data_IF_119642442513
#
_entry.id   IF_119642442513
#
_cell.length_a   1.000
_cell.length_b   1.000
_cell.length_c   1.000
_cell.angle_alpha   90.00
_cell.angle_beta   90.00
_cell.angle_gamma   90.00
#
_symmetry.space_group_name_H-M   'P 1'
#
loop_
_entity.id
_entity.type
_entity.pdbx_description
1 polymer ?
#
# COMPACT_ATOMS: atom_id res chain seq x y z
N UNK A 1 -52.79 33.73 1.53
CA UNK A 1 -52.08 33.11 0.25
C UNK A 1 -50.76 33.63 0.77
N UNK A 2 -49.77 32.28 1.10
CA UNK A 2 -48.55 32.73 1.61
C UNK A 2 -47.40 32.80 0.20
N UNK A 3 -46.88 34.14 -0.08
CA UNK A 3 -45.75 34.50 -0.60
C UNK A 3 -44.73 33.79 -0.34
N UNK A 4 -44.41 32.89 -0.99
CA UNK A 4 -42.79 31.86 -0.75
C UNK A 4 -41.65 32.60 -1.56
N UNK A 5 -41.04 33.80 -1.02
CA UNK A 5 -40.08 34.71 -1.83
C UNK A 5 -39.20 32.95 -2.43
N UNK A 6 -39.05 33.31 -3.90
CA UNK A 6 -37.97 32.50 -4.71
C UNK A 6 -37.10 32.69 -4.37
N UNK A 7 -36.51 33.86 -4.02
CA UNK A 7 -34.80 33.90 -3.15
C UNK A 7 -34.55 33.22 -2.10
N UNK A 8 -35.73 32.31 -1.29
CA UNK A 8 -35.06 31.21 -0.16
C UNK A 8 -35.04 29.89 -1.07
N UNK A 9 -35.34 29.80 -2.48
CA UNK A 9 -35.28 27.99 -2.98
C UNK A 9 -33.92 28.05 -3.67
N UNK A 10 -33.07 29.98 -4.21
CA UNK A 10 -32.36 29.68 -4.69
C UNK A 10 -31.18 29.86 -3.62
N UNK A 11 -30.75 30.30 -2.55
CA UNK A 11 -30.25 30.12 -1.90
C UNK A 11 -29.82 28.80 -0.62
N UNK A 12 -30.98 27.61 -0.96
CA UNK A 12 -30.81 26.71 -0.61
C UNK A 12 -30.25 25.17 -1.57
N UNK A 13 -30.52 25.87 -2.78
CA UNK A 13 -29.75 24.96 -3.87
C UNK A 13 -28.37 25.26 -4.12
N UNK A 14 -27.74 26.15 -3.60
CA UNK A 14 -26.41 26.74 -3.34
C UNK A 14 -25.93 26.34 -2.50
N UNK A 15 -26.19 26.08 -1.14
CA UNK A 15 -26.19 24.98 -0.04
C UNK A 15 -25.95 23.88 -0.17
N UNK A 16 -26.73 23.20 -0.81
CA UNK A 16 -26.98 21.99 -1.02
C UNK A 16 -25.98 21.97 -2.11
N UNK A 17 -25.48 22.20 -3.40
CA UNK A 17 -24.42 22.27 -3.85
C UNK A 17 -23.15 21.98 -3.45
N UNK A 18 -22.61 22.47 -2.30
CA UNK A 18 -21.44 22.55 -1.79
C UNK A 18 -21.15 21.18 -0.82
N UNK A 19 -22.23 20.67 -0.65
CA UNK A 19 -22.40 19.69 0.64
C UNK A 19 -22.28 18.08 -0.15
N UNK A 20 -21.88 18.26 -1.68
CA UNK A 20 -21.88 17.00 -2.67
C UNK A 20 -20.46 16.88 -3.34
N UNK A 21 -19.58 17.91 -3.08
CA UNK A 21 -17.67 17.85 -3.19
C UNK A 21 -17.39 17.50 -2.02
N UNK A 22 -18.01 16.16 -1.20
CA UNK A 22 -17.32 15.37 -0.65
C UNK A 22 -16.84 14.45 -1.78
N UNK A 23 -15.80 15.12 -2.18
CA UNK A 23 -14.80 14.35 -3.52
C UNK A 23 -13.86 13.33 -2.01
N UNK A 24 -13.70 12.10 -2.23
CA UNK A 24 -12.61 11.40 -1.28
C UNK A 24 -11.54 11.73 -1.87
N UNK A 25 -11.17 12.17 -0.47
CA UNK A 25 -10.00 12.75 -0.54
C UNK A 25 -9.13 11.79 -0.60
N UNK A 26 -8.35 11.80 -1.49
CA UNK A 26 -7.24 11.00 -1.99
C UNK A 26 -6.44 10.62 0.08
N UNK A 27 -6.62 9.19 -0.18
CA UNK A 27 -5.21 8.87 1.07
C UNK A 27 -4.56 7.88 0.55
N UNK A 28 -3.32 7.98 1.00
CA UNK A 28 -2.00 7.62 0.63
C UNK A 28 -1.82 6.49 1.68
N UNK A 29 -1.44 5.66 1.53
CA UNK A 29 -1.41 3.89 2.56
C UNK A 29 0.45 4.18 2.34
N UNK A 30 0.70 3.84 4.34
CA UNK A 30 2.03 4.34 4.80
C UNK A 30 2.52 2.72 5.18
N UNK A 31 2.48 1.91 4.71
CA UNK A 31 2.74 0.74 5.54
C UNK A 31 4.56 0.55 5.69
N UNK A 32 4.75 0.15 7.48
CA UNK A 32 5.98 -0.08 7.43
C UNK A 32 6.08 -1.33 8.36
N UNK A 33 7.28 -1.69 8.85
CA UNK A 33 7.71 -2.79 9.87
C UNK A 33 7.15 -2.88 10.85
N UNK A 34 6.47 -1.74 11.24
CA UNK A 34 5.74 -1.67 12.54
C UNK A 34 4.23 -1.47 12.71
N UNK A 35 4.06 -0.79 11.66
CA UNK A 35 2.61 -0.63 11.81
C UNK A 35 2.36 0.25 9.93
N UNK A 36 0.68 -0.24 9.91
CA UNK A 36 0.22 0.87 8.54
C UNK A 36 -0.66 1.70 8.95
N UNK A 37 -0.33 2.86 8.24
CA UNK A 37 -1.11 4.10 8.66
C UNK A 37 -1.52 4.94 7.21
N UNK A 38 -2.36 5.85 7.40
CA UNK A 38 -3.40 6.55 5.92
C UNK A 38 -2.92 7.98 6.59
N UNK A 39 -2.92 8.67 5.46
CA UNK A 39 -2.98 10.61 5.45
C UNK A 39 -3.09 10.80 3.91
N UNK A 40 -3.10 11.78 4.08
CA UNK A 40 -3.71 12.73 2.88
C UNK A 40 -2.25 13.69 2.35
N UNK A 41 -1.65 12.67 0.75
CA UNK A 41 -0.76 13.22 0.31
C UNK A 41 -0.59 14.50 -0.14
N UNK A 42 0.55 15.22 -0.06
CA UNK A 42 0.74 16.59 -0.51
C UNK A 42 1.24 16.17 -1.85
N UNK A 43 0.96 17.17 -3.13
CA UNK A 43 1.68 16.74 -4.13
C UNK A 43 2.93 18.13 -4.11
N UNK A 44 3.74 16.55 -5.13
CA UNK A 44 5.79 17.71 -5.03
C UNK A 44 6.34 17.11 -6.24
N UNK A 45 7.24 18.10 -5.98
CA UNK A 45 8.09 17.69 -7.89
C UNK A 45 8.80 16.24 -7.59
N UNK A 46 8.94 14.96 -8.61
CA UNK A 46 9.52 14.05 -8.83
C UNK A 46 11.18 13.84 -8.01
N UNK A 47 11.57 15.01 -7.99
CA UNK A 47 12.58 15.54 -7.22
C UNK A 47 12.41 15.00 -5.46
N UNK A 48 11.39 15.70 -5.26
CA UNK A 48 10.82 15.24 -3.56
C UNK A 48 11.10 13.85 -3.36
N UNK A 49 11.41 13.16 -4.15
CA UNK A 49 11.32 11.43 -3.62
C UNK A 49 12.83 10.99 -4.06
N UNK A 50 13.68 11.76 -4.72
CA UNK A 50 14.91 11.07 -5.10
C UNK A 50 16.23 12.32 -5.63
N UNK A 51 15.81 13.66 -4.67
CA UNK A 51 17.25 14.30 -4.26
C UNK A 51 17.41 13.66 -3.25
N UNK A 52 16.79 13.56 -1.89
CA UNK A 52 17.36 13.19 -0.47
C UNK A 52 15.85 11.85 -0.29
N UNK A 53 16.40 10.84 -0.55
CA UNK A 53 15.01 10.10 0.05
C UNK A 53 15.10 9.49 1.04
N UNK A 54 16.55 9.67 1.81
CA UNK A 54 16.25 9.44 3.72
C UNK A 54 15.27 10.14 4.08
N UNK A 55 15.10 11.19 3.63
CA UNK A 55 13.83 11.93 4.24
C UNK A 55 12.57 11.50 4.58
N UNK A 56 12.58 10.24 4.02
CA UNK A 56 11.30 9.67 3.96
C UNK A 56 11.11 8.55 4.92
N UNK A 57 12.37 8.25 5.75
CA UNK A 57 12.28 7.28 6.91
C UNK A 57 10.90 7.96 8.04
N UNK A 58 9.93 7.59 7.43
CA UNK A 58 8.63 7.43 8.49
C UNK A 58 8.51 6.72 10.26
N UNK A 59 8.86 5.85 9.97
CA UNK A 59 9.28 5.37 11.19
C UNK A 59 10.62 4.85 12.11
N UNK A 60 11.06 5.93 11.78
CA UNK A 60 12.97 5.43 12.39
C UNK A 60 13.79 4.39 12.70
N UNK A 61 13.27 3.67 11.36
CA UNK A 61 14.35 2.50 11.76
C UNK A 61 15.72 2.28 11.12
N UNK A 62 16.00 3.70 10.42
CA UNK A 62 17.02 3.71 10.25
C UNK A 62 17.91 4.27 11.65
N UNK A 63 19.20 4.32 12.56
CA UNK A 63 19.52 4.32 13.35
C UNK A 63 20.04 5.61 13.13
N UNK A 64 19.48 6.77 13.04
CA UNK A 64 20.18 8.05 12.60
C UNK A 64 20.24 8.63 14.40
N UNK A 65 21.15 9.11 14.65
CA UNK A 65 21.59 9.90 15.57
C UNK A 65 22.04 8.87 16.95
N UNK A 66 21.92 7.48 16.59
CA UNK A 66 22.39 6.62 17.21
C UNK A 66 23.95 6.25 17.45
N UNK A 67 24.74 5.99 18.44
CA UNK A 67 26.27 5.71 17.95
C UNK A 67 26.82 4.42 17.50
N UNK A 68 27.53 4.66 16.52
CA UNK A 68 28.05 3.69 15.56
C UNK A 68 29.56 3.63 16.84
N UNK A 69 30.11 1.64 16.60
CA UNK A 69 31.64 1.34 17.64
C UNK A 69 32.23 2.16 18.02
N UNK A 70 32.76 3.01 16.60
CA UNK A 70 33.84 3.90 16.71
C UNK A 70 33.45 4.97 17.29
N UNK A 71 32.33 5.75 18.06
CA UNK A 71 32.26 6.51 18.70
C UNK A 71 30.97 8.06 17.64
N UNK A 72 31.05 7.66 16.40
CA UNK A 72 30.50 8.62 15.63
C UNK A 72 28.86 8.70 15.55
N UNK A 73 28.08 9.38 15.63
CA UNK A 73 27.32 9.18 15.26
C UNK A 73 26.37 8.94 14.00
N UNK A 74 25.60 8.65 13.77
CA UNK A 74 25.09 7.93 12.53
C UNK A 74 23.98 8.94 11.82
N UNK A 75 23.92 8.84 10.72
CA UNK A 75 23.76 10.30 9.55
C UNK A 75 23.75 9.67 8.17
N UNK A 76 22.96 10.17 7.55
CA UNK A 76 22.79 10.29 6.28
C UNK A 76 23.83 9.56 4.81
N UNK A 77 25.14 9.97 5.55
CA UNK A 77 26.26 9.98 5.13
C UNK A 77 26.77 8.59 5.32
N UNK A 78 26.46 8.01 6.67
CA UNK A 78 26.72 6.98 6.47
C UNK A 78 25.82 5.40 5.75
N UNK A 79 25.45 5.71 4.83
CA UNK A 79 24.60 5.16 4.03
C UNK A 79 25.02 5.62 2.44
N UNK A 80 24.69 4.35 1.55
CA UNK A 80 24.50 4.41 0.07
C UNK A 80 23.07 4.30 -0.35
N UNK A 81 22.41 5.00 -1.12
CA UNK A 81 21.52 4.80 -1.63
C UNK A 81 20.91 4.47 -3.17
N UNK A 82 20.37 3.79 -3.66
CA UNK A 82 20.44 3.37 -4.89
C UNK A 82 18.53 3.62 -5.46
N UNK A 83 18.76 4.14 -6.51
CA UNK A 83 16.83 3.89 -6.76
C UNK A 83 16.72 3.66 -8.17
N UNK A 84 15.47 3.34 -8.30
CA UNK A 84 15.23 3.22 -9.59
C UNK A 84 13.83 3.56 -9.91
N UNK A 85 14.06 4.70 -10.70
CA UNK A 85 12.45 5.13 -11.29
C UNK A 85 11.64 4.61 -12.44
N UNK A 86 10.45 4.48 -12.41
CA UNK A 86 9.63 3.56 -13.61
C UNK A 86 8.82 4.25 -13.48
N UNK A 87 8.27 4.48 -14.86
CA UNK A 87 6.99 4.78 -15.88
C UNK A 87 6.14 3.62 -15.94
N UNK A 88 5.12 3.42 -15.10
CA UNK A 88 4.59 2.02 -14.89
C UNK A 88 3.45 1.86 -16.31
N UNK A 89 2.50 2.47 -16.22
CA UNK A 89 1.39 3.08 -16.70
C UNK A 89 0.82 4.34 -16.69
N UNK A 90 -0.17 4.19 -17.80
CA UNK A 90 -1.62 5.24 -17.47
C UNK A 90 -2.91 4.70 -17.51
N UNK A 91 -3.73 4.90 -16.18
CA UNK A 91 -4.86 4.89 -16.02
C UNK A 91 -6.23 5.96 -16.22
N UNK A 92 -7.18 5.53 -17.03
CA UNK A 92 -8.07 6.71 -16.95
C UNK A 92 -7.42 8.07 -16.87
N UNK A 93 -6.19 8.30 -18.26
CA UNK A 93 -5.53 9.39 -17.84
C UNK A 93 -4.33 9.82 -17.01
N UNK A 94 -3.99 9.11 -16.33
CA UNK A 94 -3.51 9.32 -14.56
C UNK A 94 -1.96 8.72 -14.81
N UNK A 95 -0.98 9.32 -15.14
CA UNK A 95 0.28 8.68 -15.35
C UNK A 95 0.96 7.88 -14.17
N UNK A 96 1.44 6.83 -13.96
CA UNK A 96 1.76 6.30 -12.71
C UNK A 96 3.32 5.91 -12.59
N UNK A 97 4.03 6.31 -12.00
CA UNK A 97 5.59 6.43 -11.74
C UNK A 97 5.66 5.40 -10.37
N UNK A 98 6.73 3.96 -10.15
CA UNK A 98 7.07 4.14 -8.88
C UNK A 98 8.21 4.12 -9.04
N UNK A 99 9.06 4.49 -7.85
CA UNK A 99 10.28 4.41 -7.13
C UNK A 99 10.30 3.32 -6.13
N UNK A 100 11.72 2.65 -6.75
CA UNK A 100 12.36 1.41 -5.68
C UNK A 100 13.58 2.13 -5.38
N UNK A 101 13.96 2.06 -3.80
CA UNK A 101 14.86 2.79 -3.25
C UNK A 101 15.66 1.85 -2.34
N UNK A 102 16.62 1.56 -2.49
CA UNK A 102 17.56 0.22 -1.71
C UNK A 102 18.67 1.45 -1.30
N UNK A 103 18.55 0.69 0.16
CA UNK A 103 19.56 1.84 1.27
C UNK A 103 20.63 0.83 1.62
N UNK A 104 21.58 0.96 1.77
CA UNK A 104 22.71 -0.65 1.66
C UNK A 104 23.60 0.84 2.98
N UNK A 105 24.28 0.45 4.15
CA UNK A 105 24.70 0.92 5.33
C UNK A 105 26.21 0.99 4.99
N UNK A 106 27.12 1.87 4.72
CA UNK A 106 28.55 1.84 4.46
C UNK A 106 29.65 0.47 5.14
N UNK A 107 30.25 0.21 4.32
CA UNK A 107 31.65 -0.81 5.13
C UNK A 107 31.34 -0.92 6.49
N UNK A 108 31.70 -1.51 7.68
CA UNK A 108 32.06 -1.08 8.64
C UNK A 108 31.45 -0.53 9.49
N UNK A 109 29.91 0.07 9.28
CA UNK A 109 28.74 0.29 10.26
C UNK A 109 28.35 -0.54 11.10
N UNK A 110 28.65 -0.59 11.79
CA UNK A 110 28.53 -0.98 13.31
C UNK A 110 27.45 -0.45 14.35
N UNK A 111 26.02 -0.97 14.73
CA UNK A 111 25.67 -0.51 16.07
C UNK A 111 26.27 -0.41 17.34
N UNK A 112 26.45 0.99 17.92
CA UNK A 112 26.69 0.13 19.50
C UNK A 112 25.66 0.04 19.78
N UNK A 113 25.23 -0.90 20.86
CA UNK A 113 23.78 -2.07 21.04
C UNK A 113 24.46 -2.05 23.18
N UNK A 114 25.79 -1.43 23.72
CA UNK A 114 25.92 -1.54 24.70
C UNK A 114 25.52 -0.22 25.81
N UNK A 115 24.77 0.24 24.95
CA UNK A 115 23.87 1.64 25.42
C UNK A 115 22.14 1.24 25.80
N UNK A 116 22.19 -0.10 25.21
CA UNK A 116 20.99 -0.42 25.34
C UNK A 116 20.76 -1.64 26.22
N UNK A 117 20.47 -1.72 27.87
CA UNK A 117 19.83 -3.15 28.40
C UNK A 117 19.37 -4.37 28.36
N UNK A 118 20.07 -5.49 28.05
CA UNK A 118 19.55 -6.60 27.33
C UNK A 118 20.02 -6.86 25.67
N UNK A 119 20.85 -5.84 25.10
CA UNK A 119 20.89 -5.85 23.86
C UNK A 119 22.85 -6.92 23.64
N UNK A 120 22.18 -7.86 22.90
CA UNK A 120 23.35 -8.24 22.18
C UNK A 120 24.93 -7.68 21.88
N UNK A 121 25.88 -8.51 21.55
CA UNK A 121 27.09 -7.57 20.77
C UNK A 121 26.47 -6.83 20.04
N UNK A 122 27.46 -5.94 19.45
CA UNK A 122 27.58 -4.79 18.30
C UNK A 122 26.98 -5.56 17.11
N UNK A 123 25.93 -4.86 16.29
CA UNK A 123 25.12 -5.33 15.23
C UNK A 123 25.73 -4.63 13.99
N UNK A 124 26.79 -5.45 12.68
CA UNK A 124 26.87 -4.62 11.87
C UNK A 124 25.74 -4.71 10.90
N UNK A 125 25.20 -3.30 10.44
CA UNK A 125 24.66 -3.15 9.70
C UNK A 125 24.60 -3.33 8.44
N UNK A 126 26.15 -3.19 7.92
CA UNK A 126 26.60 -3.81 6.44
C UNK A 126 26.72 -5.01 6.18
N UNK A 127 26.43 -6.00 7.52
CA UNK A 127 26.28 -7.22 6.99
C UNK A 127 24.86 -7.49 7.14
N UNK A 128 23.98 -6.73 6.99
CA UNK A 128 22.47 -7.01 6.90
C UNK A 128 21.96 -7.00 5.62
N UNK A 129 21.13 -7.19 4.90
CA UNK A 129 20.44 -7.12 3.77
C UNK A 129 19.90 -5.75 3.57
N UNK A 130 19.83 -5.29 2.25
CA UNK A 130 20.06 -3.68 2.48
C UNK A 130 18.52 -3.33 2.58
N UNK A 131 18.31 -2.24 3.45
CA UNK A 131 16.21 -1.86 2.75
C UNK A 131 16.23 -1.77 2.11
N UNK A 132 14.89 -1.69 1.61
CA UNK A 132 14.00 -1.45 0.47
C UNK A 132 12.93 -0.82 0.89
N UNK A 133 12.74 0.52 0.30
CA UNK A 133 11.19 1.10 0.32
C UNK A 133 10.79 1.30 -1.14
N UNK A 134 9.05 1.74 -1.39
CA UNK A 134 8.69 1.41 -2.61
C UNK A 134 7.73 2.93 -2.31
N UNK A 135 7.62 3.53 -3.34
CA UNK A 135 6.60 4.51 -3.54
C UNK A 135 5.34 4.50 -5.06
N UNK A 136 4.80 4.52 -4.46
CA UNK A 136 3.55 4.74 -6.20
C UNK A 136 3.34 5.81 -6.34
N UNK A 137 3.90 6.63 -7.18
CA UNK A 137 3.44 8.10 -7.60
C UNK A 137 2.25 8.09 -8.53
N UNK A 138 1.38 9.23 -8.72
CA UNK A 138 0.52 9.66 -9.60
C UNK A 138 0.44 11.11 -10.32
N UNK A 139 0.58 10.91 -10.94
CA UNK A 139 1.33 12.59 -11.69
C UNK A 139 -0.39 13.58 -11.89
N UNK A 140 -0.02 14.54 -11.00
CA UNK A 140 -1.46 15.20 -11.00
C UNK A 140 -1.90 15.76 -12.55
N UNK A 141 -2.82 15.67 -12.47
CA UNK A 141 -3.48 16.76 -14.01
C UNK A 141 -2.77 17.97 -14.24
N UNK A 142 -2.16 18.50 -15.27
CA UNK A 142 -1.73 19.89 -15.49
C UNK A 142 -3.01 20.18 -15.65
N UNK A 143 -3.61 21.78 -14.94
CA UNK A 143 -4.77 22.64 -15.38
C UNK A 143 -3.59 23.29 -16.72
N UNK A 144 -4.62 23.07 -17.53
CA UNK A 144 -4.28 23.76 -19.23
C UNK A 144 -4.50 25.28 -19.25
N UNK A 145 -5.34 25.44 -18.17
CA UNK A 145 -5.19 26.66 -17.86
C UNK A 145 -4.19 27.99 -16.84
N UNK A 146 -3.18 27.04 -16.28
CA UNK A 146 -1.68 27.98 -16.26
C UNK A 146 -1.03 28.23 -17.42
N UNK A 147 -0.94 29.72 -17.82
CA UNK A 147 0.17 30.43 -18.31
C UNK A 147 1.47 29.98 -18.35
N UNK A 148 1.81 29.75 -17.17
CA UNK A 148 3.06 29.30 -16.96
C UNK A 148 3.52 28.04 -16.81
N UNK A 149 4.74 27.34 -17.75
CA UNK A 149 5.23 25.83 -17.75
C UNK A 149 5.23 25.21 -15.94
N UNK A 150 4.81 24.38 -15.81
CA UNK A 150 4.48 23.89 -14.17
C UNK A 150 5.47 22.68 -14.47
N UNK A 151 6.59 22.30 -13.34
CA UNK A 151 7.08 20.67 -13.19
C UNK A 151 5.98 19.99 -12.90
N UNK A 152 5.98 19.20 -13.44
CA UNK A 152 5.31 17.74 -13.28
C UNK A 152 5.22 17.31 -11.58
N UNK A 153 4.09 17.51 -10.98
CA UNK A 153 3.53 17.22 -9.63
C UNK A 153 2.98 16.21 -9.77
N UNK A 154 3.45 15.13 -8.23
CA UNK A 154 2.68 13.86 -8.03
C UNK A 154 2.20 13.96 -6.88
N UNK A 155 1.21 12.85 -6.46
CA UNK A 155 0.95 12.19 -4.78
C UNK A 155 1.26 11.54 -5.03
N UNK A 156 2.13 10.59 -3.54
CA UNK A 156 2.23 9.31 -3.31
C UNK A 156 0.52 8.73 -2.97
N UNK A 157 0.58 7.68 -3.47
CA UNK A 157 -0.82 6.72 -3.57
C UNK A 157 -0.11 5.66 -2.46
N UNK A 158 0.60 5.43 -2.31
CA UNK A 158 1.08 4.16 -1.54
C UNK A 158 2.83 4.29 -1.17
N UNK A 159 3.23 3.63 0.02
CA UNK A 159 4.33 3.92 0.43
C UNK A 159 4.99 2.23 1.20
N UNK A 160 5.79 1.58 1.31
CA UNK A 160 6.35 0.69 1.92
C UNK A 160 7.78 0.78 2.45
N UNK A 161 7.85 0.40 3.42
CA UNK A 161 9.15 0.65 4.33
C UNK A 161 9.64 -0.75 4.63
N UNK A 162 10.42 -1.34 3.72
CA UNK A 162 10.84 -2.38 4.58
C UNK A 162 12.31 -2.30 4.68
N UNK A 163 12.53 -2.47 6.27
CA UNK A 163 13.73 -2.51 7.05
C UNK A 163 14.15 -3.95 6.90
N UNK A 164 16.06 -4.05 7.28
CA UNK A 164 16.53 -5.27 7.70
C UNK A 164 16.35 -6.50 6.54
N UNK A 165 15.71 -5.95 5.45
CA UNK A 165 15.74 -7.33 4.68
C UNK A 165 14.18 -8.33 4.80
N UNK A 166 13.47 -7.71 5.56
CA UNK A 166 11.85 -8.14 5.58
C UNK A 166 11.26 -8.83 4.83
N UNK A 167 11.33 -8.01 3.88
CA UNK A 167 10.67 -8.26 2.35
C UNK A 167 11.26 -8.59 1.41
N UNK A 168 10.82 -10.19 0.69
CA UNK A 168 11.87 -10.52 -0.28
C UNK A 168 11.91 -9.21 -1.77
N UNK A 169 12.98 -9.07 -2.29
CA UNK A 169 13.43 -8.00 -3.27
C UNK A 169 11.80 -7.67 -3.81
N UNK A 170 11.80 -6.42 -3.45
CA UNK A 170 10.33 -5.72 -3.74
C UNK A 170 10.05 -5.89 -5.18
N UNK A 171 9.12 -6.09 -6.00
CA UNK A 171 8.73 -6.20 -6.56
C UNK A 171 8.04 -4.99 -7.45
N UNK A 172 7.86 -5.26 -8.52
CA UNK A 172 7.03 -4.08 -9.53
C UNK A 172 5.74 -4.08 -9.65
N UNK A 173 4.78 -3.05 -9.16
CA UNK A 173 3.44 -2.70 -8.82
C UNK A 173 3.09 -3.12 -10.30
N UNK A 174 1.94 -3.93 -10.52
CA UNK A 174 1.47 -4.22 -11.88
C UNK A 174 0.03 -3.75 -12.30
N UNK A 175 -0.61 -3.89 -13.82
CA UNK A 175 -1.76 -3.52 -14.13
C UNK A 175 -2.23 -4.86 -14.37
N UNK A 176 -3.85 -4.81 -13.52
CA UNK A 176 -4.27 -5.66 -13.80
C UNK A 176 -5.72 -5.89 -14.37
N UNK A 177 -6.40 -6.54 -15.28
CA UNK A 177 -7.70 -6.02 -16.19
C UNK A 177 -7.47 -5.44 -17.54
N UNK A 178 -8.24 -4.78 -18.06
CA UNK A 178 -8.41 -4.06 -19.20
C UNK A 178 -9.22 -2.69 -19.28
N UNK A 179 -9.33 -2.12 -19.95
CA UNK A 179 -10.38 -0.51 -20.04
C UNK A 179 -10.61 0.07 -18.58
N UNK A 180 -11.62 0.65 -18.35
CA UNK A 180 -12.30 1.43 -17.10
C UNK A 180 -12.33 0.89 -15.81
N UNK A 181 -12.04 -0.44 -15.92
CA UNK A 181 -11.95 -1.30 -14.83
C UNK A 181 -10.74 -2.24 -14.28
N UNK A 182 -9.64 -1.27 -15.20
CA UNK A 182 -7.93 -2.38 -14.64
C UNK A 182 -7.97 -1.10 -13.78
N UNK A 183 -7.49 -2.57 -12.80
CA UNK A 183 -6.23 -1.58 -11.18
C UNK A 183 -4.64 -1.53 -11.41
N UNK A 184 -4.51 -1.09 -10.72
CA UNK A 184 -2.81 -0.97 -10.62
C UNK A 184 -2.92 -1.78 -8.96
N UNK A 185 -1.78 -2.81 -8.86
CA UNK A 185 -1.85 -3.36 -7.69
C UNK A 185 -0.54 -3.47 -7.09
N UNK A 186 0.13 -3.73 -6.13
CA UNK A 186 1.38 -4.18 -5.89
C UNK A 186 1.19 -5.35 -4.65
N UNK A 187 2.57 -5.93 -4.43
CA UNK A 187 2.32 -7.19 -3.82
C UNK A 187 3.33 -7.85 -3.42
N UNK A 188 4.24 -7.51 -2.05
CA UNK A 188 5.94 -7.55 -2.05
C UNK A 188 5.36 -8.94 -0.37
N UNK A 189 6.10 -9.89 -0.73
CA UNK A 189 6.08 -10.80 0.93
C UNK A 189 6.43 -10.56 1.73
N UNK A 190 6.55 -11.13 2.66
CA UNK A 190 7.21 -10.84 3.78
C UNK A 190 8.45 -11.48 4.16
N UNK A 191 8.38 -12.63 3.30
CA UNK A 191 9.31 -13.58 4.09
C UNK A 191 9.36 -14.07 4.58
N UNK A 192 8.01 -14.34 5.53
CA UNK A 192 7.74 -14.80 6.84
C UNK A 192 7.14 -15.96 6.57
N UNK A 193 7.14 -17.24 7.16
CA UNK A 193 6.77 -18.41 7.56
C UNK A 193 5.16 -18.33 7.59
N UNK A 194 4.63 -16.92 7.68
CA UNK A 194 3.10 -17.12 8.06
C UNK A 194 2.20 -16.39 6.69
N UNK A 195 3.23 -16.24 5.70
CA UNK A 195 2.52 -15.95 4.66
C UNK A 195 1.83 -14.58 4.64
N UNK A 196 2.63 -13.50 5.24
CA UNK A 196 2.32 -12.07 5.38
C UNK A 196 2.96 -11.09 3.90
N UNK A 197 2.15 -10.21 3.95
CA UNK A 197 2.79 -9.20 2.42
C UNK A 197 2.08 -8.01 3.12
N UNK A 198 3.05 -6.94 2.07
CA UNK A 198 2.40 -5.61 2.04
C UNK A 198 1.84 -5.65 0.75
N UNK A 199 0.13 -5.06 0.83
CA UNK A 199 -0.45 -5.17 -0.83
C UNK A 199 -1.61 -4.26 -0.94
N UNK A 200 -1.95 -3.44 -2.17
CA UNK A 200 -2.29 -2.61 -2.01
C UNK A 200 -3.07 -2.42 -3.41
N UNK A 201 -4.37 -1.71 -3.54
CA UNK A 201 -4.96 -2.09 -5.50
C UNK A 201 -5.55 -0.84 -5.15
N UNK A 202 -5.45 -0.16 -6.28
CA UNK A 202 -6.06 0.98 -6.60
C UNK A 202 -6.71 1.35 -8.20
N UNK A 203 -7.95 1.48 -8.12
CA UNK A 203 -8.75 1.53 -9.40
C UNK A 203 -8.80 2.91 -9.72
N UNK A 204 -9.08 3.75 -11.34
CA UNK A 204 -8.68 4.66 -11.27
C UNK A 204 -9.91 5.23 -12.45
N UNK A 205 -10.18 6.69 -12.34
CA UNK A 205 -11.41 7.32 -12.97
C UNK A 205 -11.03 9.07 -12.86
N UNK A 206 -11.68 9.49 -13.75
CA UNK A 206 -11.33 11.26 -13.86
C UNK A 206 -10.99 11.92 -12.47
N UNK A 207 -11.07 11.22 -11.29
CA UNK A 207 -11.05 12.10 -9.74
C UNK A 207 -9.79 11.77 -9.68
N UNK A 208 -9.10 10.30 -10.13
CA UNK A 208 -8.16 9.58 -9.63
C UNK A 208 -7.76 8.97 -9.15
N UNK A 209 -7.08 8.21 -7.83
CA UNK A 209 -6.93 6.93 -7.74
C UNK A 209 -7.78 6.47 -6.56
N UNK A 210 -8.13 5.25 -6.33
CA UNK A 210 -9.67 4.92 -5.49
C UNK A 210 -8.76 3.74 -4.76
N UNK A 211 -9.04 3.17 -3.35
CA UNK A 211 -8.86 1.96 -3.32
C UNK A 211 -9.85 1.20 -3.75
N UNK A 212 -9.54 0.04 -3.99
CA UNK A 212 -10.58 -0.89 -4.58
C UNK A 212 -11.12 -1.19 -3.36
N UNK A 213 -12.71 -2.02 -3.29
CA UNK A 213 -13.79 -2.02 -2.33
C UNK A 213 -13.82 -3.67 -2.65
N UNK A 214 -13.35 -4.37 -1.59
CA UNK A 214 -13.59 -5.85 -1.54
C UNK A 214 -14.65 -6.33 -0.64
N UNK A 215 -15.49 -5.00 -0.37
CA UNK A 215 -16.62 -5.44 1.18
C UNK A 215 -17.21 -6.10 0.60
N UNK A 216 -17.85 -6.04 -1.18
CA UNK A 216 -18.94 -7.27 -1.22
C UNK A 216 -18.12 -8.52 -1.67
N UNK A 217 -17.62 -8.57 -2.11
CA UNK A 217 -16.70 -10.32 -2.31
C UNK A 217 -16.09 -10.80 -0.76
N UNK A 218 -15.90 -9.93 0.46
CA UNK A 218 -15.64 -10.51 1.33
C UNK A 218 -17.15 -10.98 1.99
N UNK A 219 -18.24 -10.39 2.25
CA UNK A 219 -19.21 -10.28 2.71
C UNK A 219 -19.63 -11.70 1.97
N UNK A 220 -19.69 -12.06 0.71
CA UNK A 220 -19.92 -13.00 0.03
C UNK A 220 -19.03 -14.37 0.46
N UNK A 221 -18.22 -13.78 0.54
CA UNK A 221 -17.01 -15.60 1.09
C UNK A 221 -17.36 -15.69 2.48
N UNK A 222 -17.70 -14.61 3.12
CA UNK A 222 -18.09 -14.52 4.77
C UNK A 222 -19.51 -15.57 5.03
N UNK A 223 -20.42 -15.24 3.95
CA UNK A 223 -21.48 -15.95 4.28
C UNK A 223 -22.02 -17.80 3.33
N UNK A 224 -20.46 -17.86 2.36
CA UNK A 224 -20.25 -19.31 2.04
C UNK A 224 -19.56 -20.26 3.04
N UNK A 225 -18.73 -19.33 3.97
CA UNK A 225 -17.97 -20.44 4.98
C UNK A 225 -18.84 -21.41 6.24
N UNK A 226 -18.27 -21.95 6.74
CA UNK A 226 -19.06 -22.78 7.88
C UNK A 226 -19.41 -21.43 9.04
N UNK A 227 -19.95 -21.45 10.23
CA UNK A 227 -19.64 -20.92 11.03
C UNK A 227 -18.48 -20.56 12.09
N UNK A 228 -17.99 -20.06 13.01
CA UNK A 228 -16.61 -20.08 13.54
C UNK A 228 -15.62 -19.75 12.87
N UNK A 229 -15.55 -19.67 11.34
CA UNK A 229 -14.31 -19.90 10.45
C UNK A 229 -14.00 -18.62 10.18
N UNK A 230 -12.32 -18.63 9.66
CA UNK A 230 -11.87 -17.43 8.91
C UNK A 230 -11.30 -17.64 7.99
N UNK A 231 -10.91 -16.82 7.33
CA UNK A 231 -9.78 -16.98 5.98
C UNK A 231 -8.71 -15.54 5.69
N UNK A 232 -7.93 -15.75 4.94
CA UNK A 232 -7.03 -14.61 4.69
C UNK A 232 -7.79 -13.94 3.17
N UNK A 233 -7.95 -12.78 2.83
CA UNK A 233 -8.51 -12.24 2.02
C UNK A 233 -7.89 -11.56 0.80
N UNK A 234 -6.58 -11.42 1.09
CA UNK A 234 -5.01 -10.80 0.93
C UNK A 234 -4.20 -11.96 0.63
N UNK A 235 -2.82 -11.04 0.11
CA UNK A 235 -1.81 -11.57 0.07
C UNK A 235 -1.73 -12.58 -1.38
N UNK A 236 -1.36 -13.51 -0.49
CA UNK A 236 -1.01 -14.73 -1.33
C UNK A 236 -2.52 -15.34 -1.95
N UNK A 237 -3.36 -15.22 -1.01
CA UNK A 237 -4.61 -15.67 -1.55
C UNK A 237 -5.68 -14.85 -2.91
N UNK A 238 -5.10 -13.59 -2.47
CA UNK A 238 -5.54 -13.07 -3.86
C UNK A 238 -4.63 -12.72 -5.27
N UNK A 239 -5.14 -13.12 -6.06
CA UNK A 239 -4.71 -13.50 -7.53
C UNK A 239 -5.78 -12.55 -8.48
N UNK A 240 -5.35 -10.94 -8.77
CA UNK A 240 -5.81 -10.22 -10.04
C UNK A 240 -5.82 -10.43 -10.92
N UNK A 241 -4.64 -11.20 -11.54
CA UNK A 241 -4.74 -11.12 -13.18
C UNK A 241 -5.41 -12.60 -13.07
N UNK A 242 -5.83 -13.14 -12.37
CA UNK A 242 -6.86 -14.58 -12.44
C UNK A 242 -8.66 -13.71 -11.83
N UNK A 243 -8.80 -12.97 -11.42
CA UNK A 243 -9.88 -12.29 -11.08
C UNK A 243 -10.62 -13.21 -9.95
N UNK A 244 -9.57 -13.83 -8.89
CA UNK A 244 -9.64 -15.03 -8.58
C UNK A 244 -9.22 -14.96 -6.70
N UNK A 245 -10.25 -15.03 -5.94
CA UNK A 245 -9.27 -15.21 -5.05
C UNK A 245 -9.41 -16.80 -4.34
N UNK A 246 -8.35 -17.18 -3.50
CA UNK A 246 -8.03 -18.94 -3.42
C UNK A 246 -7.54 -18.70 -1.68
N UNK A 247 -8.20 -19.13 -0.75
CA UNK A 247 -8.23 -19.20 0.74
C UNK A 247 -8.00 -20.31 1.82
N UNK A 248 -7.24 -20.89 2.17
CA UNK A 248 -7.25 -21.73 3.47
C UNK A 248 -8.70 -21.35 4.28
N UNK A 249 -9.21 -21.92 5.08
CA UNK A 249 -10.64 -21.84 5.73
C UNK A 249 -9.77 -22.34 7.13
N UNK A 250 -9.97 -21.59 8.24
CA UNK A 250 -9.60 -21.74 9.50
C UNK A 250 -10.47 -21.70 10.57
N UNK A 251 -10.49 -22.73 11.20
CA UNK A 251 -11.28 -22.44 12.64
C UNK A 251 -10.32 -20.94 13.64
N UNK A 252 -11.79 -20.35 13.56
CA UNK A 252 -11.07 -18.64 14.27
C UNK A 252 -10.67 -19.00 15.71
N UNK A 253 -10.99 -20.33 15.99
CA UNK A 253 -10.51 -20.14 17.41
C UNK A 253 -8.87 -21.81 17.66
N UNK A 254 -8.69 -21.51 16.16
CA UNK A 254 -7.54 -22.53 15.94
C UNK A 254 -6.48 -22.70 16.84
N UNK A 255 -6.06 -24.17 16.94
CA UNK A 255 -4.96 -24.32 18.02
C UNK A 255 -3.27 -23.49 18.16
N UNK A 256 -3.42 -23.94 16.57
CA UNK A 256 -2.06 -23.03 16.21
C UNK A 256 -2.00 -22.48 14.35
N UNK A 257 -1.35 -21.60 14.37
CA UNK A 257 -1.29 -20.90 12.79
C UNK A 257 -1.46 -22.35 11.67
N UNK A 258 -0.79 -23.34 12.22
CA UNK A 258 -1.07 -24.38 10.60
C UNK A 258 -1.93 -25.41 11.34
N UNK A 259 -2.50 -25.03 11.82
CA UNK A 259 -3.68 -26.64 12.47
C UNK A 259 -5.59 -26.10 12.11
N UNK A 260 -6.25 -27.07 12.60
CA UNK A 260 -7.79 -26.51 12.51
C UNK A 260 -7.93 -26.04 10.98
N UNK A 261 -7.67 -25.98 10.19
CA UNK A 261 -7.78 -26.16 8.72
C UNK A 261 -9.31 -26.83 8.33
N UNK A 262 -10.43 -26.39 7.76
CA UNK A 262 -11.97 -26.88 7.43
C UNK A 262 -11.84 -27.18 6.53
N UNK A 263 -11.13 -26.53 5.51
CA UNK A 263 -11.47 -26.40 3.79
C UNK A 263 -10.40 -25.33 3.19
N UNK A 264 -11.11 -24.73 1.71
CA UNK A 264 -10.33 -23.54 1.08
C UNK A 264 -11.92 -23.28 0.34
N UNK A 265 -11.91 -21.83 0.42
CA UNK A 265 -12.64 -21.03 -0.52
C UNK A 265 -12.15 -20.41 -1.67
N UNK A 266 -12.39 -20.64 -2.53
CA UNK A 266 -12.36 -20.49 -4.04
C UNK A 266 -13.32 -19.15 -4.28
N UNK A 267 -13.24 -18.16 -5.13
CA UNK A 267 -13.97 -17.29 -5.16
C UNK A 267 -13.79 -16.17 -6.44
N UNK A 268 -14.37 -16.27 -7.43
CA UNK A 268 -14.10 -15.68 -8.64
C UNK A 268 -15.07 -14.24 -8.44
N UNK A 269 -14.42 -12.85 -8.82
CA UNK A 269 -14.78 -11.87 -8.74
C UNK A 269 -14.89 -10.98 -10.14
N UNK A 270 -15.09 -9.73 -9.93
CA UNK A 270 -14.64 -8.57 -11.33
C UNK A 270 -14.65 -7.58 -10.49
N UNK A 271 -13.44 -6.57 -11.41
CA UNK A 271 -14.04 -5.35 -10.55
C UNK A 271 -14.97 -4.57 -11.67
N UNK A 272 -15.91 -3.52 -11.10
CA UNK A 272 -16.54 -2.41 -11.94
C UNK A 272 -16.75 -1.71 -10.71
N UNK A 273 -16.30 -0.33 -11.16
CA UNK A 273 -16.11 1.04 -10.94
C UNK A 273 -15.59 1.13 -9.62
N UNK A 274 -13.98 0.41 -9.52
CA UNK A 274 -13.39 0.55 -8.37
C UNK A 274 -14.13 -0.46 -6.96
N UNK A 275 -15.09 -1.62 -7.00
CA UNK A 275 -15.89 -2.55 -6.56
C UNK A 275 -15.50 -4.10 -6.96
N UNK A 276 -15.05 -4.81 -6.15
CA UNK A 276 -14.70 -6.14 -6.41
C UNK A 276 -15.96 -7.16 -6.30
N UNK A 277 -16.62 -7.31 -7.24
CA UNK A 277 -17.87 -7.59 -7.11
C UNK A 277 -17.85 -9.46 -7.13
N UNK A 278 -18.44 -10.04 -6.52
CA UNK A 278 -18.43 -11.32 -6.41
C UNK A 278 -18.62 -12.04 -7.79
N UNK A 279 -18.63 -12.97 -8.29
CA UNK A 279 -19.09 -13.86 -9.48
C UNK A 279 -19.42 -15.05 -9.38
N UNK A 280 -18.86 -15.68 -8.60
CA UNK A 280 -18.99 -17.20 -7.52
C UNK A 280 -17.94 -17.01 -6.96
N UNK A 281 -18.95 -17.86 -5.54
CA UNK A 281 -17.81 -18.30 -4.42
C UNK A 281 -18.10 -19.39 -3.87
N UNK A 282 -16.90 -20.47 -3.94
CA UNK A 282 -17.47 -21.68 -3.63
C UNK A 282 -16.50 -22.05 -2.26
N UNK A 283 -16.89 -22.88 -0.89
CA UNK A 283 -16.41 -23.74 -0.03
C UNK A 283 -16.49 -24.68 0.03
N UNK A 284 -15.02 -25.16 -0.26
CA UNK A 284 -14.26 -26.87 -0.78
C UNK A 284 -13.95 -27.86 1.36
N UNK A 285 -14.72 -27.93 2.04
CA UNK A 285 -14.41 -28.71 2.88
C UNK A 285 -12.70 -30.04 2.69
N UNK A 286 -12.22 -29.97 3.75
CA UNK A 286 -11.33 -30.89 3.72
C UNK A 286 -12.10 -32.08 3.79
N UNK A 287 -11.33 -33.12 2.83
CA UNK A 287 -12.05 -34.34 2.75
C UNK A 287 -11.59 -35.46 4.22
N UNK A 288 -10.79 -34.90 4.88
CA UNK A 288 -10.30 -35.50 6.22
C UNK A 288 -10.77 -34.98 7.13
N UNK A 289 -11.65 -34.48 7.21
CA UNK A 289 -13.35 -33.86 8.58
C UNK A 289 -14.33 -34.48 8.61
#
# INVERSE_FOLDING_TARGET
>A
MLRFSLSFVFLAVLLFQRALAQTSQLQREVVTDKSDTHDTPVAHPLSWWTQDPLRLDVDRTLPFGLKATDGHLISAQDYRVEQKVTDLCVLSTHAIVQIITTIYAQPGLALDTSTVPGAGPPISLADLPPAQWKSLLVKVPVDDRSVAPQPDQYFEIYRLQADGGLFQSLKSASVYGVGPNAILGTFDPDGGNGGGCADGYWWFDAAGAHPVDFSQLDRAITTALPPDTVYTSRCWALHPEESRLKSGVQKRNATCHACDWVGEVVATYRIRQGAALPVSVHFQPNPEQ
#
